data_IF_399251547680
#
_entry.id   IF_399251547680
#
_cell.length_a   1.000
_cell.length_b   1.000
_cell.length_c   1.000
_cell.angle_alpha   90.00
_cell.angle_beta   90.00
_cell.angle_gamma   90.00
#
_symmetry.space_group_name_H-M   'P 1'
#
loop_
_entity.id
_entity.type
_entity.pdbx_description
1 polymer ?
#
# COMPACT_ATOMS: atom_id res chain seq x y z
N UNK A 1 -23.39 -20.01 -6.75
CA UNK A 1 -22.23 -19.79 -6.78
C UNK A 1 -21.38 -18.57 -7.82
N UNK A 2 -21.53 -17.54 -7.30
CA UNK A 2 -21.96 -16.38 -8.83
C UNK A 2 -19.57 -16.43 -8.88
N UNK A 3 -19.06 -17.42 -8.27
CA UNK A 3 -17.64 -17.25 -8.46
C UNK A 3 -17.00 -18.08 -9.44
N UNK A 4 -17.81 -18.78 -10.04
CA UNK A 4 -18.02 -20.49 -10.94
C UNK A 4 -17.27 -19.56 -12.19
N UNK A 5 -16.83 -18.47 -12.82
CA UNK A 5 -16.53 -17.50 -13.89
C UNK A 5 -15.28 -16.71 -14.00
N UNK A 6 -14.81 -16.76 -12.64
CA UNK A 6 -13.16 -15.81 -12.51
C UNK A 6 -12.89 -16.10 -13.14
N UNK A 7 -11.90 -15.04 -14.29
CA UNK A 7 -10.79 -15.04 -14.82
C UNK A 7 -9.77 -15.54 -14.04
N UNK A 8 -9.07 -16.66 -14.93
CA UNK A 8 -8.09 -17.88 -14.14
C UNK A 8 -6.73 -16.70 -13.65
N UNK A 9 -6.60 -15.85 -14.04
CA UNK A 9 -5.73 -14.31 -13.71
C UNK A 9 -5.48 -13.77 -12.45
N UNK A 10 -7.34 -13.77 -11.77
CA UNK A 10 -7.73 -13.33 -10.72
C UNK A 10 -7.75 -14.69 -9.51
N UNK A 11 -8.32 -15.33 -10.15
CA UNK A 11 -8.25 -16.78 -9.39
C UNK A 11 -6.60 -17.25 -9.14
N UNK A 12 -5.73 -17.23 -9.75
CA UNK A 12 -4.12 -17.42 -9.19
C UNK A 12 -3.28 -16.29 -8.47
N UNK A 13 -3.74 -15.26 -8.82
CA UNK A 13 -3.27 -14.46 -7.88
C UNK A 13 -3.79 -13.77 -6.13
N UNK A 14 -5.48 -14.58 -6.24
CA UNK A 14 -5.72 -14.50 -5.36
C UNK A 14 -4.75 -15.87 -4.39
N UNK A 15 -4.83 -16.98 -4.89
CA UNK A 15 -4.43 -18.09 -4.68
C UNK A 15 -3.03 -17.35 -3.59
N UNK A 16 -2.21 -16.69 -4.84
CA UNK A 16 -0.90 -16.56 -4.40
C UNK A 16 -0.55 -15.90 -3.19
N UNK A 17 -1.50 -14.72 -2.64
CA UNK A 17 -1.91 -13.78 -1.72
C UNK A 17 -2.45 -14.87 -0.92
N UNK A 18 -3.03 -15.42 -0.71
CA UNK A 18 -4.02 -16.67 -0.04
C UNK A 18 -3.15 -17.95 1.11
N UNK A 19 -1.93 -17.69 0.02
CA UNK A 19 -0.78 -19.17 0.41
C UNK A 19 -0.16 -18.11 1.75
N UNK A 20 0.10 -17.00 2.32
CA UNK A 20 0.82 -16.74 3.24
C UNK A 20 -0.01 -17.13 4.52
N UNK A 21 -1.48 -17.10 4.48
CA UNK A 21 -2.44 -16.89 5.64
C UNK A 21 -2.31 -18.52 6.10
N UNK A 22 -3.12 -18.58 7.69
CA UNK A 22 -3.94 -19.42 7.75
C UNK A 22 -4.82 -19.94 7.16
N UNK A 23 -5.19 -21.61 6.77
CA UNK A 23 -5.79 -22.42 5.79
C UNK A 23 -7.32 -21.78 6.21
N UNK A 24 -7.69 -21.52 7.14
CA UNK A 24 -9.42 -20.62 6.76
C UNK A 24 -9.39 -19.42 6.30
N UNK A 25 -8.17 -18.52 6.63
CA UNK A 25 -8.23 -16.94 6.46
C UNK A 25 -8.36 -16.93 4.84
N UNK A 26 -6.73 -17.94 4.11
CA UNK A 26 -6.53 -18.15 3.10
C UNK A 26 -8.28 -18.71 2.41
N UNK A 27 -8.71 -19.52 2.75
CA UNK A 27 -10.36 -19.70 2.21
C UNK A 27 -10.62 -18.48 1.81
N UNK A 28 -11.11 -17.70 2.98
CA UNK A 28 -11.92 -16.59 3.01
C UNK A 28 -11.62 -15.26 2.24
N UNK A 29 -9.71 -15.04 2.10
CA UNK A 29 -9.83 -14.22 1.12
C UNK A 29 -9.75 -13.55 0.15
N UNK A 30 -10.37 -14.29 -0.80
CA UNK A 30 -10.50 -14.67 -2.08
C UNK A 30 -12.02 -13.62 -2.28
N UNK A 31 -12.46 -14.51 -1.56
CA UNK A 31 -13.94 -14.12 -1.66
C UNK A 31 -13.91 -12.81 -0.89
N UNK A 32 -13.81 -12.22 0.02
CA UNK A 32 -13.39 -10.95 0.66
C UNK A 32 -12.21 -9.74 -0.56
N UNK A 33 -11.67 -10.38 -1.16
CA UNK A 33 -11.11 -9.50 -2.38
C UNK A 33 -11.59 -9.42 -3.48
N UNK A 34 -13.08 -10.21 -3.66
CA UNK A 34 -14.08 -9.87 -4.36
C UNK A 34 -14.73 -8.80 -3.86
N UNK A 35 -15.31 -8.88 -3.06
CA UNK A 35 -16.32 -8.23 -2.57
C UNK A 35 -15.43 -6.40 -2.50
N UNK A 36 -14.36 -6.37 -1.82
CA UNK A 36 -13.75 -5.05 -2.48
C UNK A 36 -13.61 -4.76 -3.49
N UNK A 37 -13.62 -5.12 -4.63
CA UNK A 37 -13.78 -4.91 -6.05
C UNK A 37 -15.41 -4.62 -6.61
N UNK A 38 -16.22 -5.43 -5.79
CA UNK A 38 -17.70 -5.40 -6.56
C UNK A 38 -18.60 -4.43 -5.32
N UNK A 39 -18.09 -4.23 -4.28
CA UNK A 39 -18.90 -3.33 -3.45
C UNK A 39 -18.99 -1.82 -3.79
N UNK A 40 -20.14 -1.37 -4.21
CA UNK A 40 -20.92 -0.08 -4.63
C UNK A 40 -21.33 0.58 -3.51
N UNK A 41 -21.27 2.37 -3.41
CA UNK A 41 -21.18 2.59 -2.60
C UNK A 41 -20.45 2.97 -1.34
N UNK A 42 -20.70 3.21 0.05
CA UNK A 42 -19.89 3.31 0.82
C UNK A 42 -18.59 2.30 1.11
N UNK A 43 -17.57 2.27 1.16
CA UNK A 43 -16.50 1.96 1.08
C UNK A 43 -15.86 1.11 2.63
N UNK A 44 -17.28 0.47 3.00
CA UNK A 44 -16.81 -0.11 4.80
C UNK A 44 -16.78 -1.89 4.67
N UNK A 45 -16.10 -2.48 5.39
CA UNK A 45 -16.18 -3.41 5.58
C UNK A 45 -17.25 -4.51 5.19
N UNK A 46 -18.58 -3.92 5.98
CA UNK A 46 -19.21 -4.30 6.08
C UNK A 46 -20.35 -4.75 4.68
N UNK A 47 -19.97 -3.37 3.11
CA UNK A 47 -20.08 -3.66 1.93
C UNK A 47 -19.51 -4.61 1.49
N UNK A 48 -17.97 -4.56 1.76
CA UNK A 48 -17.49 -5.99 1.30
C UNK A 48 -18.28 -7.01 1.37
N UNK A 49 -19.01 -7.46 2.56
CA UNK A 49 -19.04 -8.64 3.12
C UNK A 49 -20.03 -8.82 2.06
N UNK A 50 -21.14 -7.74 2.21
CA UNK A 50 -22.51 -8.20 1.27
C UNK A 50 -22.02 -8.28 -0.39
N UNK A 51 -21.65 -7.58 -0.47
CA UNK A 51 -20.94 -7.66 -1.99
C UNK A 51 -20.34 -8.62 -2.43
N UNK A 52 -19.49 -9.54 -1.48
CA UNK A 52 -18.74 -11.01 -1.78
C UNK A 52 -19.85 -12.10 -1.16
N UNK A 53 -21.52 -11.54 -1.00
CA UNK A 53 -22.59 -12.31 -0.51
C UNK A 53 -22.53 -13.18 0.78
N UNK A 54 -21.60 -12.40 1.56
CA UNK A 54 -21.79 -13.05 3.24
C UNK A 54 -23.00 -12.13 3.62
N UNK A 55 -23.85 -13.02 3.93
CA UNK A 55 -24.95 -12.53 5.04
C UNK A 55 -25.60 -12.63 5.76
N UNK A 56 -25.26 -13.86 6.59
CA UNK A 56 -25.18 -14.76 8.01
C UNK A 56 -24.30 -14.23 9.23
N UNK A 57 -23.60 -14.63 8.69
CA UNK A 57 -22.24 -14.58 9.65
C UNK A 57 -21.07 -13.92 9.59
N UNK A 58 -21.05 -12.42 10.09
CA UNK A 58 -19.94 -11.72 9.60
C UNK A 58 -18.24 -11.83 10.96
N UNK A 59 -18.80 -12.63 11.70
CA UNK A 59 -17.46 -13.29 12.57
C UNK A 59 -16.47 -13.32 12.14
N UNK A 60 -16.15 -14.74 11.10
CA UNK A 60 -15.30 -15.04 10.40
C UNK A 60 -14.74 -14.02 9.19
N UNK A 61 -15.84 -13.05 9.17
CA UNK A 61 -14.87 -12.23 7.87
C UNK A 61 -14.14 -11.01 8.38
N UNK A 62 -14.52 -10.34 9.57
CA UNK A 62 -13.94 -9.59 10.43
C UNK A 62 -12.77 -9.99 11.16
N UNK A 63 -12.55 -11.43 11.49
CA UNK A 63 -11.34 -12.55 12.10
C UNK A 63 -10.58 -12.93 10.86
N UNK A 64 -10.68 -12.52 9.50
CA UNK A 64 -9.75 -13.00 8.67
C UNK A 64 -9.56 -11.55 8.10
N UNK A 65 -10.07 -10.29 8.45
CA UNK A 65 -9.55 -8.93 7.78
C UNK A 65 -8.27 -8.62 9.19
N UNK A 66 -8.93 -8.74 10.12
CA UNK A 66 -7.73 -8.77 11.35
C UNK A 66 -6.59 -9.85 11.25
N UNK A 67 -6.76 -10.92 10.83
CA UNK A 67 -5.74 -11.81 10.20
C UNK A 67 -4.63 -11.20 9.55
N UNK A 68 -5.21 -10.84 8.08
CA UNK A 68 -5.06 -10.43 7.17
C UNK A 68 -3.60 -8.72 7.35
N UNK A 69 -4.25 -8.27 8.49
CA UNK A 69 -3.68 -7.12 8.69
C UNK A 69 -2.53 -7.42 9.61
N UNK A 70 -2.46 -8.66 10.57
CA UNK A 70 -1.16 -8.84 10.84
C UNK A 70 -0.22 -9.65 10.26
N UNK A 71 -0.41 -9.87 8.30
CA UNK A 71 0.49 -10.53 7.76
C UNK A 71 0.84 -9.83 6.39
N UNK A 72 1.03 -8.09 6.62
CA UNK A 72 1.12 -6.98 5.86
C UNK A 72 2.36 -7.25 4.82
N UNK A 73 4.01 -7.82 5.94
CA UNK A 73 4.43 -8.44 4.84
C UNK A 73 5.24 -8.97 4.02
N UNK A 74 4.29 -10.28 3.96
CA UNK A 74 3.97 -11.40 3.73
C UNK A 74 2.99 -11.14 2.87
N UNK A 75 1.82 -10.32 2.35
CA UNK A 75 1.07 -9.98 1.30
C UNK A 75 1.78 -9.08 0.58
N UNK A 76 2.66 -8.18 1.38
CA UNK A 76 3.30 -7.52 0.41
C UNK A 76 4.04 -8.22 -0.74
N UNK A 77 4.64 -9.07 -0.16
CA UNK A 77 5.71 -9.85 -1.23
C UNK A 77 5.37 -11.03 -2.07
N UNK A 78 3.80 -11.45 -1.74
CA UNK A 78 3.05 -11.87 -2.23
C UNK A 78 2.30 -10.83 -3.77
N UNK A 79 2.13 -9.41 -3.39
CA UNK A 79 1.45 -8.45 -4.20
C UNK A 79 2.83 -8.19 -5.27
N UNK A 80 4.20 -8.64 -4.79
CA UNK A 80 5.39 -8.36 -5.65
C UNK A 80 5.68 -9.30 -6.63
N UNK A 81 5.49 -10.38 -5.90
CA UNK A 81 5.16 -12.40 -6.63
C UNK A 81 4.25 -12.03 -7.98
N UNK A 82 3.15 -11.31 -7.81
CA UNK A 82 2.16 -11.67 -8.51
C UNK A 82 2.28 -10.28 -9.92
N UNK A 83 3.17 -9.34 -9.29
CA UNK A 83 2.79 -8.14 -10.23
C UNK A 83 4.15 -8.49 -10.79
N UNK A 84 5.34 -9.09 -10.57
CA UNK A 84 6.75 -9.00 -11.23
C UNK A 84 6.73 -10.18 -12.97
N UNK A 85 5.56 -11.12 -13.01
CA UNK A 85 5.33 -10.79 -14.51
C UNK A 85 5.31 -10.07 -15.44
N UNK A 86 4.20 -8.96 -14.52
CA UNK A 86 3.94 -7.56 -15.80
C UNK A 86 5.17 -6.63 -16.12
N UNK A 87 6.62 -6.90 -15.45
CA UNK A 87 7.61 -6.06 -15.32
C UNK A 87 8.72 -6.80 -16.10
N UNK A 88 8.97 -5.89 -17.14
CA UNK A 88 9.81 -6.21 -18.31
C UNK A 88 11.21 -5.91 -18.19
N UNK A 89 12.31 -5.95 -18.94
CA UNK A 89 13.62 -6.08 -19.27
C UNK A 89 14.50 -6.16 -17.07
N UNK A 90 16.01 -5.69 -17.34
CA UNK A 90 16.76 -6.31 -16.65
C UNK A 90 16.52 -5.12 -15.39
N UNK A 91 15.64 -3.78 -15.32
CA UNK A 91 15.55 -3.05 -14.30
C UNK A 91 14.66 -3.29 -13.93
N UNK A 92 14.24 -2.54 -12.72
CA UNK A 92 12.85 -2.95 -11.31
C UNK A 92 13.16 -1.19 -11.58
N UNK A 93 12.09 0.11 -11.70
CA UNK A 93 11.85 1.30 -11.15
C UNK A 93 10.31 0.63 -10.25
N UNK A 94 10.95 1.70 -9.11
CA UNK A 94 9.41 1.85 -8.33
C UNK A 94 9.43 3.15 -7.94
N UNK A 95 7.99 3.37 -8.26
CA UNK A 95 7.98 4.75 -7.34
C UNK A 95 7.39 4.85 -5.73
N UNK A 96 7.75 6.00 -5.03
CA UNK A 96 7.05 6.45 -3.30
C UNK A 96 6.94 7.57 -3.44
N UNK A 97 5.30 7.41 -2.71
CA UNK A 97 4.71 8.74 -2.14
C UNK A 97 3.89 8.57 -1.52
N UNK A 98 3.44 9.61 -0.94
CA UNK A 98 2.23 9.45 0.58
C UNK A 98 0.64 10.16 0.00
N UNK A 99 0.11 9.10 0.42
CA UNK A 99 -1.40 9.35 -0.02
C UNK A 99 -2.29 9.86 0.99
N UNK A 100 -2.67 11.37 1.14
CA UNK A 100 -3.81 11.31 2.06
C UNK A 100 -4.99 10.64 1.76
N UNK A 101 -5.66 10.05 3.02
CA UNK A 101 -7.33 9.70 2.57
C UNK A 101 -7.76 10.22 3.80
N UNK A 102 -9.16 10.86 3.08
CA UNK A 102 -10.31 11.51 4.52
C UNK A 102 -10.73 10.09 5.58
N UNK A 103 -10.87 11.03 6.58
CA UNK A 103 -11.50 9.90 7.59
C UNK A 103 -12.45 10.81 8.13
N UNK A 104 -14.13 10.33 8.60
CA UNK A 104 -14.87 11.01 8.94
C UNK A 104 -14.94 10.17 10.61
N UNK A 105 -15.37 10.64 11.70
CA UNK A 105 -15.71 10.60 12.77
C UNK A 105 -14.57 10.49 14.03
N UNK A 106 -14.53 11.27 15.23
CA UNK A 106 -13.65 11.59 16.42
C UNK A 106 -12.84 10.40 16.76
N UNK A 107 -13.42 9.03 16.56
CA UNK A 107 -12.36 7.85 16.72
C UNK A 107 -11.96 7.11 16.07
N UNK A 108 -10.75 7.57 14.90
CA UNK A 108 -10.15 6.95 13.85
C UNK A 108 -9.08 6.45 13.90
N UNK A 109 -8.41 5.60 15.03
CA UNK A 109 -7.00 5.59 15.22
C UNK A 109 -6.02 5.49 14.26
N UNK A 110 -5.03 6.51 14.49
CA UNK A 110 -3.96 6.94 13.90
C UNK A 110 -4.43 8.18 12.58
N UNK A 111 -5.81 8.21 12.44
CA UNK A 111 -5.88 9.63 11.90
C UNK A 111 -5.85 10.78 12.82
N UNK A 112 -5.17 12.29 12.16
CA UNK A 112 -4.68 13.17 12.33
C UNK A 112 -4.92 14.39 11.16
N UNK A 113 -4.60 15.53 11.24
CA UNK A 113 -4.87 16.21 10.76
C UNK A 113 -3.42 16.74 9.92
N UNK A 114 -3.49 17.01 8.43
CA UNK A 114 -2.32 16.79 7.77
C UNK A 114 -2.83 18.03 6.72
N UNK A 115 -1.26 18.58 6.03
CA UNK A 115 -1.59 19.10 4.99
C UNK A 115 -1.83 18.63 4.13
N UNK A 116 -2.51 19.20 3.19
CA UNK A 116 -3.19 18.35 1.75
C UNK A 116 -2.60 19.45 1.08
N UNK A 117 -1.25 18.53 -0.24
CA UNK A 117 -0.56 19.51 -0.99
C UNK A 117 -1.37 19.68 -2.32
N UNK A 118 -2.32 18.73 -2.77
CA UNK A 118 -2.87 19.14 -3.85
C UNK A 118 -4.39 19.40 -3.60
N UNK A 119 -5.17 20.20 -2.86
CA UNK A 119 -6.28 20.80 -2.62
C UNK A 119 -7.17 20.62 -3.64
N UNK A 120 -7.98 20.30 -4.55
CA UNK A 120 -8.88 20.26 -5.71
C UNK A 120 -9.59 21.74 -5.56
N UNK A 121 -10.22 22.31 -6.87
CA UNK A 121 -10.67 23.73 -6.51
C UNK A 121 -11.79 23.65 -5.27
N UNK A 122 -12.49 22.85 -4.48
CA UNK A 122 -13.34 23.16 -3.43
C UNK A 122 -12.45 22.14 -2.33
N UNK A 123 -11.24 22.19 -2.58
CA UNK A 123 -10.66 21.46 -1.14
C UNK A 123 -10.03 22.22 -0.21
N UNK A 124 -9.85 21.72 0.59
CA UNK A 124 -9.60 22.74 1.65
C UNK A 124 -7.84 22.12 2.02
N UNK A 125 -7.07 23.27 2.28
CA UNK A 125 -5.86 23.11 2.99
C UNK A 125 -5.31 22.19 4.19
N UNK A 126 -5.98 21.63 4.61
CA UNK A 126 -6.09 20.45 5.62
C UNK A 126 -7.18 19.22 5.65
N UNK A 127 -6.29 18.43 5.76
CA UNK A 127 -7.48 16.92 5.85
C UNK A 127 -7.63 16.41 7.10
N UNK A 128 -8.64 15.89 7.51
CA UNK A 128 -8.64 14.57 8.33
C UNK A 128 -8.53 13.64 8.37
N UNK A 129 -7.52 12.62 8.01
CA UNK A 129 -7.63 11.30 8.11
C UNK A 129 -6.32 10.78 8.18
N UNK A 130 -5.76 9.46 7.09
CA UNK A 130 -4.89 9.03 7.24
C UNK A 130 -3.63 9.39 6.08
N UNK A 131 -2.57 9.51 6.39
CA UNK A 131 -1.64 9.67 5.66
C UNK A 131 -1.01 8.13 5.18
N UNK A 132 -0.61 7.48 3.77
CA UNK A 132 -0.07 6.50 3.60
C UNK A 132 1.38 6.64 2.52
N UNK A 133 2.30 6.04 3.03
CA UNK A 133 3.44 5.88 2.57
C UNK A 133 3.67 4.45 1.59
N UNK A 134 3.13 4.75 0.62
CA UNK A 134 3.35 3.87 -0.54
C UNK A 134 4.29 3.59 -1.43
N UNK A 135 4.68 2.25 -1.54
CA UNK A 135 5.40 1.81 -2.70
C UNK A 135 5.26 0.96 -3.51
N UNK A 136 5.13 1.43 -5.12
CA UNK A 136 4.09 1.15 -6.48
C UNK A 136 5.71 0.37 -7.15
N UNK A 137 5.21 -0.56 -8.07
CA UNK A 137 5.72 -1.15 -9.02
C UNK A 137 5.85 -0.18 -10.23
N UNK A 138 6.33 0.46 -11.04
CA UNK A 138 6.06 0.65 -12.31
C UNK A 138 6.37 -0.20 -13.51
N UNK A 139 4.71 -0.76 -14.24
CA UNK A 139 5.12 -1.34 -15.29
C UNK A 139 4.48 -0.31 -16.38
N UNK A 140 5.05 -1.01 -17.97
CA UNK A 140 4.80 -0.36 -18.96
C UNK A 140 3.08 -1.41 -19.43
N UNK A 141 2.80 -0.11 -19.81
CA UNK A 141 1.74 -0.55 -20.47
C UNK A 141 1.00 0.19 -22.05
N UNK A 142 0.57 -0.63 -22.86
CA UNK A 142 0.51 -0.26 -24.19
C UNK A 142 -0.25 0.98 -24.90
N UNK A 143 -1.10 0.98 -23.94
CA UNK A 143 -2.16 2.26 -24.14
C UNK A 143 -1.82 3.46 -23.44
N UNK A 144 -1.80 2.76 -21.92
CA UNK A 144 -1.47 4.03 -20.40
C UNK A 144 -0.14 4.58 -20.20
N UNK A 145 0.73 4.07 -20.86
CA UNK A 145 2.37 4.10 -20.74
C UNK A 145 2.75 3.50 -19.82
N UNK A 146 2.65 4.13 -18.05
CA UNK A 146 3.17 3.89 -17.02
C UNK A 146 2.38 3.61 -16.26
N UNK A 147 1.88 2.71 -15.78
CA UNK A 147 0.87 2.29 -14.52
C UNK A 147 1.62 2.07 -13.63
N UNK A 148 1.44 2.62 -12.10
CA UNK A 148 2.06 2.28 -10.75
C UNK A 148 0.92 1.40 -9.97
N UNK A 149 2.17 0.15 -9.95
CA UNK A 149 1.02 -1.30 -9.02
C UNK A 149 1.87 -1.18 -7.55
N UNK A 150 0.66 -0.69 -6.69
CA UNK A 150 1.09 -0.62 -5.54
C UNK A 150 1.07 -2.51 -4.87
N UNK A 151 2.60 -2.12 -4.11
CA UNK A 151 2.81 -3.52 -3.57
C UNK A 151 2.96 -3.58 -1.82
N UNK A 152 2.87 -2.31 -1.48
CA UNK A 152 3.07 -2.10 0.07
C UNK A 152 2.66 -0.50 0.43
N UNK A 153 1.74 -0.38 1.34
CA UNK A 153 1.85 0.94 2.10
C UNK A 153 1.80 0.98 3.71
N UNK A 154 2.64 2.05 4.46
CA UNK A 154 2.53 2.02 5.29
C UNK A 154 1.96 3.30 5.77
N UNK A 155 1.07 3.26 7.25
CA UNK A 155 0.53 4.29 7.70
C UNK A 155 1.60 4.90 8.27
N UNK A 156 1.58 6.21 8.00
CA UNK A 156 1.87 6.91 8.94
C UNK A 156 1.09 7.79 10.16
N UNK A 157 1.66 8.57 11.29
CA UNK A 157 1.46 8.68 11.99
C UNK A 157 2.00 9.82 12.88
N UNK A 158 1.72 10.91 12.95
CA UNK A 158 2.44 11.87 13.26
C UNK A 158 2.69 11.94 15.09
N UNK A 159 3.99 12.36 15.13
CA UNK A 159 4.32 12.19 16.67
C UNK A 159 3.02 12.73 17.59
N UNK A 160 2.57 13.77 17.83
CA UNK A 160 1.66 14.05 18.50
C UNK A 160 0.68 13.07 18.51
N UNK A 161 0.23 12.13 17.78
CA UNK A 161 -0.82 11.84 17.58
C UNK A 161 -0.65 10.13 18.21
N UNK A 162 0.47 9.73 18.45
CA UNK A 162 0.86 8.66 19.03
C UNK A 162 0.76 8.41 20.38
N UNK A 163 0.64 9.25 21.38
CA UNK A 163 0.06 9.28 22.36
C UNK A 163 -1.28 8.91 22.39
N UNK A 164 -2.34 9.26 21.61
CA UNK A 164 -3.99 8.76 21.55
C UNK A 164 -4.03 7.38 21.24
N UNK A 165 -3.12 7.11 20.84
CA UNK A 165 -3.71 5.36 20.22
C UNK A 165 -3.43 4.22 21.77
N UNK A 166 -4.12 3.04 22.03
CA UNK A 166 -4.23 2.09 22.34
C UNK A 166 -2.76 1.81 22.95
N UNK A 167 -2.48 1.96 24.18
CA UNK A 167 -1.09 1.17 24.22
C UNK A 167 -0.75 0.25 23.54
N UNK A 168 -1.28 -1.15 23.32
CA UNK A 168 -0.78 -2.09 22.57
C UNK A 168 -0.52 -1.79 21.34
N UNK A 169 -1.15 -0.71 20.40
CA UNK A 169 -1.24 -0.50 18.68
C UNK A 169 0.26 0.19 18.67
N UNK A 170 0.36 1.12 20.32
CA UNK A 170 1.58 2.30 19.83
C UNK A 170 3.26 1.87 19.66
N UNK A 171 3.60 2.48 18.79
CA UNK A 171 4.98 1.93 18.18
C UNK A 171 5.91 3.09 17.90
N UNK A 172 7.07 3.01 17.71
CA UNK A 172 8.30 4.16 17.84
C UNK A 172 7.55 5.33 16.72
N UNK A 173 8.11 6.49 16.77
CA UNK A 173 7.81 7.18 15.67
C UNK A 173 8.93 6.96 14.52
N UNK A 174 8.25 7.11 13.38
CA UNK A 174 8.60 7.52 12.33
C UNK A 174 8.64 8.50 10.89
N UNK A 175 9.49 9.22 10.77
CA UNK A 175 9.49 10.35 9.43
C UNK A 175 8.92 9.30 8.54
N UNK A 176 7.81 9.84 7.77
CA UNK A 176 7.64 9.33 6.46
C UNK A 176 9.01 9.06 5.15
N UNK A 177 10.08 9.82 5.26
CA UNK A 177 11.72 9.40 4.78
C UNK A 177 12.31 8.06 5.37
N UNK A 178 11.86 7.79 6.94
CA UNK A 178 12.34 6.63 7.28
C UNK A 178 11.60 5.66 6.62
N UNK A 179 9.85 5.83 6.74
CA UNK A 179 9.13 4.64 6.17
C UNK A 179 9.75 4.24 4.90
N UNK A 180 9.79 5.38 3.76
CA UNK A 180 10.47 4.80 2.74
C UNK A 180 11.64 4.86 2.47
N UNK A 181 12.88 4.62 3.40
CA UNK A 181 13.94 3.62 3.40
C UNK A 181 13.25 2.58 3.76
N UNK A 182 12.72 2.01 4.65
CA UNK A 182 12.32 0.86 5.45
C UNK A 182 11.62 0.15 4.15
N UNK A 183 11.07 0.39 3.52
CA UNK A 183 10.35 -0.22 2.34
C UNK A 183 11.11 -0.37 0.52
N UNK A 184 12.59 0.11 0.87
CA UNK A 184 13.13 -0.15 -0.47
C UNK A 184 14.21 -1.20 0.86
N UNK A 185 14.40 -1.30 1.67
CA UNK A 185 15.17 -2.30 2.77
C UNK A 185 14.83 -3.59 2.86
N UNK A 186 13.28 -3.76 2.87
CA UNK A 186 11.85 -4.72 2.73
C UNK A 186 12.33 -5.12 1.10
N UNK A 187 11.96 -4.25 -0.36
CA UNK A 187 12.34 -4.51 -1.32
C UNK A 187 13.55 -5.30 -2.15
N UNK A 188 14.63 -4.68 -1.35
CA UNK A 188 15.97 -5.22 -2.15
C UNK A 188 16.42 -6.74 -2.41
N UNK A 189 16.20 -7.44 -1.20
CA UNK A 189 16.57 -8.85 -1.16
C UNK A 189 15.62 -9.68 -2.38
N UNK A 190 14.46 -9.30 -2.03
CA UNK A 190 13.59 -9.90 -3.38
C UNK A 190 13.34 -9.21 -4.96
N UNK A 191 13.88 -7.89 -5.05
CA UNK A 191 13.68 -7.33 -6.22
C UNK A 191 15.73 -7.86 -6.91
N UNK A 192 16.83 -7.65 -5.79
CA UNK A 192 17.92 -8.30 -6.39
C UNK A 192 18.37 -9.53 -6.99
N UNK A 193 17.51 -10.29 -6.88
CA UNK A 193 17.60 -11.57 -7.48
C UNK A 193 16.46 -11.71 -9.02
N UNK A 194 15.93 -10.78 -9.15
CA UNK A 194 15.68 -10.37 -10.60
C UNK A 194 15.54 -9.52 -11.36
N UNK A 195 16.43 -8.24 -10.80
CA UNK A 195 17.13 -7.29 -11.63
C UNK A 195 18.15 -6.93 -11.24
N UNK A 196 18.86 -6.63 -12.67
CA UNK A 196 20.03 -6.27 -12.33
C UNK A 196 20.10 -4.50 -11.72
N UNK A 197 19.18 -3.61 -12.00
CA UNK A 197 19.36 -2.16 -11.75
C UNK A 197 18.03 -2.05 -10.78
N UNK A 198 18.08 -1.33 -9.84
CA UNK A 198 16.78 -0.99 -8.92
C UNK A 198 16.91 0.62 -8.90
N UNK A 199 15.41 1.36 -9.49
CA UNK A 199 15.39 2.69 -9.57
C UNK A 199 14.28 2.87 -8.85
N UNK A 200 14.52 4.35 -7.94
CA UNK A 200 13.54 4.75 -6.66
C UNK A 200 12.96 6.09 -7.62
N UNK A 201 11.65 6.20 -8.21
CA UNK A 201 10.99 8.07 -8.34
C UNK A 201 10.64 8.31 -7.27
N UNK A 202 10.77 9.53 -7.14
CA UNK A 202 10.11 10.31 -5.62
C UNK A 202 9.94 10.88 -5.94
N UNK A 203 9.15 11.96 -5.55
CA UNK A 203 9.36 13.42 -5.41
C UNK A 203 9.97 14.56 -4.69
N UNK A 204 10.36 15.87 -4.71
CA UNK A 204 11.16 16.19 -3.95
C UNK A 204 11.06 16.12 -2.48
N UNK A 205 9.89 16.21 -2.22
CA UNK A 205 10.05 15.74 -0.61
C UNK A 205 10.84 14.56 0.50
N UNK A 206 10.75 13.89 -0.94
CA UNK A 206 11.76 12.83 -0.40
C UNK A 206 12.87 13.07 -0.93
N UNK A 207 13.67 13.58 -1.68
CA UNK A 207 15.11 13.43 -1.93
C UNK A 207 15.98 14.40 -0.91
N UNK A 208 15.67 14.01 -0.07
CA UNK A 208 16.60 14.70 1.01
C UNK A 208 17.80 13.34 1.88
N UNK A 209 18.62 14.05 2.13
CA UNK A 209 19.76 13.48 2.53
C UNK A 209 19.41 11.80 3.46
N UNK A 210 18.41 12.38 4.38
CA UNK A 210 18.57 10.26 4.95
C UNK A 210 18.08 9.41 3.78
N UNK A 211 16.92 9.65 3.42
CA UNK A 211 16.52 8.89 2.21
C UNK A 211 17.42 8.65 1.38
N UNK A 212 18.01 9.63 0.37
CA UNK A 212 19.08 9.02 -0.45
C UNK A 212 19.97 8.52 0.07
N UNK A 213 20.97 8.72 1.08
CA UNK A 213 21.64 7.76 1.98
C UNK A 213 21.55 6.45 2.13
N UNK A 214 19.98 6.23 2.64
CA UNK A 214 19.46 4.48 2.60
C UNK A 214 19.26 4.18 1.37
N UNK A 215 18.81 4.55 0.48
CA UNK A 215 18.51 4.37 -1.05
C UNK A 215 19.99 3.74 -2.06
N UNK A 216 20.97 4.74 -1.73
CA UNK A 216 22.56 4.52 -1.83
C UNK A 216 23.25 3.04 -1.54
N UNK A 217 22.99 3.27 -0.19
CA UNK A 217 23.11 2.02 0.92
C UNK A 217 23.05 0.79 0.10
N UNK A 218 21.48 0.47 -0.29
CA UNK A 218 20.54 -0.50 -0.58
C UNK A 218 20.72 -0.73 -2.20
N UNK A 219 21.38 0.57 -3.28
CA UNK A 219 22.11 -0.04 -4.30
C UNK A 219 20.91 0.62 -4.86
N UNK A 220 19.80 1.36 -4.36
CA UNK A 220 18.98 2.21 -5.80
C UNK A 220 19.23 3.44 -6.15
N UNK A 221 19.14 3.62 -7.77
CA UNK A 221 19.48 4.98 -8.18
C UNK A 221 17.95 5.42 -7.85
N UNK A 222 18.07 7.26 -7.34
CA UNK A 222 17.35 8.09 -7.25
C UNK A 222 16.86 8.78 -8.56
N UNK A 223 16.00 9.08 -8.71
CA UNK A 223 15.19 9.85 -9.29
C UNK A 223 14.14 10.60 -8.63
N UNK A 224 14.46 11.83 -8.96
CA UNK A 224 13.58 13.18 -8.56
C UNK A 224 13.75 13.91 -9.36
N UNK A 225 12.54 15.11 -9.25
CA UNK A 225 12.11 16.77 -9.28
C UNK A 225 13.40 17.28 -8.22
N UNK A 226 14.32 18.29 -8.94
CA UNK A 226 15.13 18.98 -7.80
C UNK A 226 14.08 20.07 -7.39
N UNK A 227 13.89 20.33 -6.29
CA UNK A 227 13.33 21.88 -6.51
C UNK A 227 13.75 23.44 -6.90
N UNK A 228 13.00 24.01 -7.77
CA UNK A 228 13.23 24.87 -8.47
C UNK A 228 14.15 25.68 -7.69
N UNK A 229 15.25 26.46 -7.72
CA UNK A 229 16.11 27.30 -6.85
C UNK A 229 15.04 28.90 -7.19
N UNK A 230 14.55 28.71 -5.71
CA UNK A 230 14.08 30.35 -5.78
C UNK A 230 14.90 31.22 -5.74
N UNK A 231 14.74 31.87 -7.17
CA UNK A 231 15.57 33.20 -7.26
C UNK A 231 15.50 34.20 -6.30
#
# INVERSE_FOLDING_TARGET
>A
MPFSHLPPLLTSTFSCLASWLHKRSALRLPRLLLGILFATGRRTVTSWFRAATITDDFRPAYTTVCAVGRHVPHLALGTFLAVKPLLSGPRLTVAIDDTPTPRYGPEVDGAGIHHNPSPGPAGEKYVYGHVWVTLAALAKHPDWGAIALPMQAQLYIRQDDLSKLPRKRRRPFRTKLQMAAEQLHWLRPWAASHFEELWAVVDGAYAKRPFLRAAKQKNFIVVSRLPALSS
#
